data_IF_208982418670
#
_entry.id   IF_208982418670
#
_cell.length_a   1.000
_cell.length_b   1.000
_cell.length_c   1.000
_cell.angle_alpha   90.00
_cell.angle_beta   90.00
_cell.angle_gamma   90.00
#
_symmetry.space_group_name_H-M   'P 1'
#
loop_
_entity.id
_entity.type
_entity.pdbx_description
1 polymer ?
#
# COMPACT_ATOMS: atom_id res chain seq x y z
N UNK A 1 37.23 -1.95 5.17
CA UNK A 1 37.33 -2.22 3.32
C UNK A 1 37.04 -0.67 3.35
N UNK A 2 37.54 0.14 2.24
CA UNK A 2 37.53 1.17 1.79
C UNK A 2 36.53 1.26 0.42
N UNK A 3 35.80 2.62 0.49
CA UNK A 3 34.60 2.74 -0.49
C UNK A 3 35.47 2.30 -2.20
N UNK A 4 36.79 2.32 -2.03
CA UNK A 4 37.50 2.10 -3.16
C UNK A 4 37.51 0.48 -3.53
N UNK A 5 37.86 -0.29 -2.46
CA UNK A 5 37.68 -1.80 -2.26
C UNK A 5 36.37 -2.50 -2.83
N UNK A 6 34.99 -1.68 -1.52
CA UNK A 6 34.11 -2.08 -2.02
C UNK A 6 33.32 -1.95 -3.42
N UNK A 7 33.92 -0.81 -4.17
CA UNK A 7 33.41 -0.15 -5.85
C UNK A 7 34.11 -1.70 -6.36
N UNK A 8 35.31 -2.21 -6.71
CA UNK A 8 35.97 -3.17 -7.25
C UNK A 8 35.13 -4.25 -6.90
N UNK A 9 34.69 -4.90 -5.65
CA UNK A 9 34.55 -6.24 -4.97
C UNK A 9 33.03 -6.21 -5.46
N UNK A 10 31.77 -5.41 -5.67
CA UNK A 10 30.84 -4.99 -6.00
C UNK A 10 30.17 -4.92 -7.09
N UNK A 11 31.11 -3.82 -8.18
CA UNK A 11 31.23 -3.25 -9.38
C UNK A 11 29.80 -1.83 -9.05
N UNK A 12 29.96 -1.41 -7.96
CA UNK A 12 28.75 0.25 -7.36
C UNK A 12 30.09 1.30 -7.83
N UNK A 13 29.78 1.97 -8.76
CA UNK A 13 30.55 3.53 -8.51
C UNK A 13 31.09 4.15 -6.54
N UNK A 14 32.17 4.52 -6.40
CA UNK A 14 32.28 5.17 -5.07
C UNK A 14 31.34 6.11 -4.80
N UNK A 15 30.67 6.81 -5.71
CA UNK A 15 29.92 7.95 -5.64
C UNK A 15 28.49 7.36 -5.04
N UNK A 16 27.88 6.23 -5.78
CA UNK A 16 26.81 5.78 -5.28
C UNK A 16 27.29 5.08 -3.61
N UNK A 17 28.20 4.32 -3.15
CA UNK A 17 28.27 4.26 -2.01
C UNK A 17 28.64 5.28 -1.21
N UNK A 18 29.21 6.27 -1.65
CA UNK A 18 29.30 8.02 -0.62
C UNK A 18 27.82 8.51 -0.66
N UNK A 19 26.95 8.38 -1.54
CA UNK A 19 25.58 8.75 -1.31
C UNK A 19 24.49 8.07 -0.30
N UNK A 20 25.31 6.60 -0.20
CA UNK A 20 24.59 5.77 0.62
C UNK A 20 24.78 5.93 1.76
N UNK A 21 26.03 5.84 2.22
CA UNK A 21 27.06 6.67 3.26
C UNK A 21 26.40 7.96 4.00
N UNK A 22 26.25 9.00 3.39
CA UNK A 22 26.00 10.20 3.73
C UNK A 22 24.19 10.21 3.76
N UNK A 23 23.82 9.64 3.48
CA UNK A 23 22.26 9.29 3.46
C UNK A 23 21.53 10.18 2.50
N UNK A 24 21.92 10.33 1.24
CA UNK A 24 21.33 11.19 -0.22
C UNK A 24 19.95 9.97 -0.69
N UNK A 25 20.41 8.75 -0.37
CA UNK A 25 19.41 7.75 -0.72
C UNK A 25 18.92 6.77 0.00
N UNK A 26 18.40 7.60 0.88
CA UNK A 26 17.19 6.72 2.10
C UNK A 26 16.19 6.09 1.29
N UNK A 27 15.56 6.40 0.37
CA UNK A 27 14.37 6.32 -0.35
C UNK A 27 14.37 4.70 -0.41
N UNK A 28 13.61 3.60 -0.62
CA UNK A 28 14.03 2.26 -1.42
C UNK A 28 13.44 2.25 -2.80
N UNK A 29 14.98 1.84 -3.74
CA UNK A 29 14.83 1.97 -4.73
C UNK A 29 13.69 1.53 -5.45
N UNK A 30 13.41 2.87 -6.53
CA UNK A 30 12.31 2.46 -7.47
C UNK A 30 11.40 4.15 -6.95
N UNK A 31 10.11 4.39 -7.28
CA UNK A 31 8.99 5.67 -7.27
C UNK A 31 8.73 5.17 -6.23
N UNK A 32 8.42 6.39 -5.45
CA UNK A 32 7.38 6.31 -3.90
C UNK A 32 6.32 5.89 -4.31
N UNK A 33 5.16 5.32 -3.76
CA UNK A 33 3.99 4.79 -3.78
C UNK A 33 3.22 5.72 -3.93
N UNK A 34 2.33 5.61 -4.34
CA UNK A 34 0.92 6.80 -4.94
C UNK A 34 0.28 6.81 -3.59
N UNK A 35 0.38 6.02 -2.73
CA UNK A 35 -0.32 6.30 -1.17
C UNK A 35 0.51 6.44 -0.42
N UNK A 36 -0.05 7.14 0.79
CA UNK A 36 0.85 7.01 2.30
C UNK A 36 0.02 4.94 2.51
N UNK A 37 0.97 4.79 3.46
CA UNK A 37 1.11 3.73 4.11
C UNK A 37 -0.48 3.14 4.54
N UNK A 38 -0.79 3.93 5.45
CA UNK A 38 -1.97 3.67 6.17
C UNK A 38 -3.45 3.42 5.27
N UNK A 39 -3.23 4.29 3.95
CA UNK A 39 -4.32 4.26 2.99
C UNK A 39 -3.94 2.77 2.31
N UNK A 40 -2.98 2.27 1.51
CA UNK A 40 -2.87 1.00 1.26
C UNK A 40 -3.29 0.39 2.48
N UNK A 41 -2.63 0.33 3.38
CA UNK A 41 -3.06 -0.96 4.66
C UNK A 41 -4.79 -0.73 4.88
N UNK A 42 -5.31 -0.02 4.92
CA UNK A 42 -7.15 0.28 4.83
C UNK A 42 -7.22 -0.58 3.99
N UNK A 43 -7.08 -0.11 2.26
CA UNK A 43 -7.66 -1.32 1.11
C UNK A 43 -7.78 -2.31 1.68
N UNK A 44 -6.28 -3.12 1.82
CA UNK A 44 -6.13 -4.52 2.07
C UNK A 44 -6.73 -5.01 3.45
N UNK A 45 -7.27 -3.82 3.78
CA UNK A 45 -8.23 -4.88 5.16
C UNK A 45 -9.19 -4.81 5.04
N UNK A 46 -9.70 -3.86 3.90
CA UNK A 46 -11.47 -3.81 3.02
C UNK A 46 -11.37 -5.32 2.89
N UNK A 47 -10.05 -5.31 1.95
CA UNK A 47 -10.55 -6.86 0.97
C UNK A 47 -10.46 -7.77 1.80
N UNK A 48 -9.78 -8.20 3.28
CA UNK A 48 -9.53 -9.30 4.32
C UNK A 48 -11.24 -9.48 3.89
N UNK A 49 -12.06 -8.85 4.59
CA UNK A 49 -13.24 -8.25 5.28
C UNK A 49 -14.01 -8.72 4.31
N UNK A 50 -14.02 -8.36 2.99
CA UNK A 50 -14.66 -8.49 2.05
C UNK A 50 -14.78 -10.04 1.32
N UNK A 51 -13.78 -10.58 1.96
CA UNK A 51 -13.27 -12.24 1.54
C UNK A 51 -14.25 -12.86 2.75
N UNK A 52 -13.91 -12.32 3.63
CA UNK A 52 -14.33 -13.34 4.93
C UNK A 52 -15.62 -13.05 5.08
N UNK A 53 -16.98 -12.39 4.38
CA UNK A 53 -18.09 -11.84 3.73
C UNK A 53 -18.47 -12.93 2.44
N UNK A 54 -17.26 -13.79 2.03
CA UNK A 54 -17.40 -14.22 1.01
C UNK A 54 -17.62 -13.64 -0.43
N UNK A 55 -17.57 -12.77 -0.13
CA UNK A 55 -17.07 -11.54 -1.94
C UNK A 55 -15.75 -11.98 -2.59
N UNK A 56 -15.96 -12.40 -3.78
CA UNK A 56 -14.46 -12.81 -4.33
C UNK A 56 -14.32 -11.40 -5.11
N UNK A 57 -13.46 -10.75 -4.72
CA UNK A 57 -13.09 -9.63 -5.30
C UNK A 57 -11.76 -9.80 -6.69
N UNK A 58 -12.30 -9.45 -7.92
CA UNK A 58 -11.52 -9.39 -9.01
C UNK A 58 -10.29 -8.60 -8.65
N UNK A 59 -9.26 -8.24 -9.17
CA UNK A 59 -8.13 -7.32 -9.89
C UNK A 59 -9.17 -6.02 -10.69
N UNK A 60 -10.24 -6.46 -11.20
CA UNK A 60 -11.14 -4.94 -11.49
C UNK A 60 -11.73 -4.53 -10.39
N UNK A 61 -12.17 -4.83 -9.67
CA UNK A 61 -13.11 -4.67 -8.30
C UNK A 61 -12.44 -3.30 -7.99
N UNK A 62 -10.88 -4.29 -7.57
CA UNK A 62 -10.06 -3.36 -6.73
C UNK A 62 -9.39 -2.06 -7.46
N UNK A 63 -9.49 -1.96 -9.05
CA UNK A 63 -9.13 -0.86 -9.36
C UNK A 63 -10.34 0.41 -9.17
N UNK A 64 -11.58 0.07 -9.44
CA UNK A 64 -12.64 0.71 -9.14
C UNK A 64 -12.91 1.10 -7.86
N UNK A 65 -12.69 0.18 -6.81
CA UNK A 65 -12.87 0.27 -5.51
C UNK A 65 -11.60 2.01 -5.15
N UNK A 66 -10.27 1.64 -5.61
CA UNK A 66 -9.39 2.28 -5.34
C UNK A 66 -9.78 3.86 -6.24
N UNK A 67 -10.58 4.08 -7.08
CA UNK A 67 -10.95 5.02 -8.01
C UNK A 67 -11.93 5.61 -7.35
N UNK A 68 -13.15 4.71 -6.79
CA UNK A 68 -13.90 5.81 -5.44
C UNK A 68 -13.59 6.18 -4.20
N UNK A 69 -12.61 5.20 -3.81
CA UNK A 69 -12.29 5.73 -2.40
C UNK A 69 -11.23 7.36 -3.10
N UNK A 70 -10.78 7.79 -3.98
CA UNK A 70 -9.56 8.93 -4.66
C UNK A 70 -10.86 9.68 -4.88
N UNK A 71 -11.55 9.31 -5.26
CA UNK A 71 -12.61 10.33 -6.35
C UNK A 71 -13.41 10.98 -4.62
N UNK A 72 -13.48 9.70 -3.93
CA UNK A 72 -14.49 10.24 -2.57
C UNK A 72 -13.92 10.87 -1.94
N UNK A 73 -12.10 11.03 -1.62
CA UNK A 73 -11.58 12.09 -1.20
C UNK A 73 -10.74 13.44 -1.64
N UNK A 74 -11.76 13.18 -3.15
CA UNK A 74 -11.14 14.70 -3.79
C UNK A 74 -9.20 14.47 -4.26
N UNK A 75 -8.88 13.65 -4.62
CA UNK A 75 -7.51 13.56 -4.67
C UNK A 75 -7.52 13.10 -6.40
N UNK A 76 -7.30 14.24 -6.95
CA UNK A 76 -6.27 13.25 -8.52
C UNK A 76 -5.04 12.91 -8.41
N UNK A 77 -4.59 11.86 -8.96
CA UNK A 77 -3.12 11.53 -9.15
C UNK A 77 -3.07 11.42 -10.17
N UNK A 78 -2.01 12.58 -11.00
CA UNK A 78 -1.45 12.54 -12.66
C UNK A 78 -0.95 11.19 -13.07
N UNK A 79 -0.65 9.65 -12.24
CA UNK A 79 0.03 8.61 -12.91
C UNK A 79 -1.20 7.95 -13.30
N UNK A 80 -2.43 8.16 -12.50
CA UNK A 80 -3.42 7.42 -12.67
C UNK A 80 -4.74 7.92 -13.70
N UNK A 81 -4.64 7.10 -15.15
CA UNK A 81 -5.59 7.91 -16.03
C UNK A 81 -7.22 7.89 -15.72
N UNK A 82 -7.62 8.64 -15.45
CA UNK A 82 -8.82 9.27 -14.75
C UNK A 82 -9.51 8.58 -13.55
N UNK A 83 -8.24 8.76 -12.47
CA UNK A 83 -7.86 7.98 -11.17
C UNK A 83 -8.22 6.67 -10.79
N UNK A 84 -8.32 5.86 -12.31
CA UNK A 84 -8.36 4.69 -12.35
C UNK A 84 -6.49 4.02 -12.37
N UNK A 85 -6.27 3.38 -11.36
CA UNK A 85 -4.83 2.02 -11.19
C UNK A 85 -4.78 1.13 -12.11
N UNK A 86 -3.27 1.61 -12.69
CA UNK A 86 -2.87 0.50 -13.68
C UNK A 86 -2.61 -1.09 -12.74
N UNK A 87 -2.67 -1.63 -14.11
CA UNK A 87 -2.47 -3.35 -13.52
C UNK A 87 -1.37 -3.86 -12.46
N UNK A 88 -0.44 -3.40 -12.63
CA UNK A 88 0.92 -2.77 -11.94
C UNK A 88 0.55 -2.69 -10.13
N UNK A 89 -0.07 -1.90 -9.99
CA UNK A 89 -0.39 -1.22 -8.84
C UNK A 89 -1.45 -2.20 -7.93
N UNK A 90 -2.26 -2.76 -8.98
CA UNK A 90 -3.35 -4.07 -8.51
C UNK A 90 -2.38 -5.06 -8.17
N UNK A 91 -1.36 -6.03 -8.72
CA UNK A 91 -0.46 -6.55 -8.78
C UNK A 91 0.15 -6.30 -7.64
N UNK A 92 1.20 -5.12 -7.02
CA UNK A 92 1.48 -5.06 -6.18
C UNK A 92 0.42 -5.46 -4.73
N UNK A 93 -0.12 -4.86 -4.99
CA UNK A 93 -1.65 -4.96 -3.64
C UNK A 93 -1.94 -6.40 -2.98
N UNK A 94 -1.69 -6.57 -4.08
CA UNK A 94 -2.18 -8.72 -4.17
C UNK A 94 -1.01 -9.40 -3.48
N UNK A 95 -0.01 -9.07 -4.06
CA UNK A 95 1.14 -9.92 -3.79
C UNK A 95 1.47 -9.16 -1.74
N UNK A 96 1.48 -7.92 -1.80
CA UNK A 96 1.62 -7.52 -0.15
C UNK A 96 1.09 -8.26 0.48
N UNK A 97 -0.77 -8.33 0.24
CA UNK A 97 -1.53 -9.52 1.32
C UNK A 97 -1.03 -10.74 1.42
N UNK A 98 -0.76 -11.77 0.21
CA UNK A 98 -0.15 -12.71 0.11
C UNK A 98 1.10 -12.71 1.19
N UNK A 99 1.87 -11.67 1.18
CA UNK A 99 3.16 -11.76 2.09
C UNK A 99 3.07 -11.05 3.74
N UNK A 100 2.01 -10.99 4.14
CA UNK A 100 1.98 -10.25 5.25
C UNK A 100 0.82 -10.51 6.56
N UNK A 101 1.29 -11.55 6.85
CA UNK A 101 0.88 -12.17 8.17
C UNK A 101 0.99 -11.04 9.21
N UNK A 102 2.12 -9.57 9.15
CA UNK A 102 2.02 -8.48 9.97
C UNK A 102 1.42 -7.64 10.12
N UNK A 103 0.52 -7.52 8.74
CA UNK A 103 -0.36 -6.19 8.59
C UNK A 103 -1.71 -6.37 9.45
N UNK A 104 -2.06 -7.48 9.70
CA UNK A 104 -3.38 -7.61 10.04
C UNK A 104 -3.77 -7.29 11.58
N UNK A 105 -2.79 -7.50 12.14
CA UNK A 105 -2.22 -7.04 13.84
C UNK A 105 -2.08 -5.71 14.02
N UNK A 106 -1.61 -4.59 13.10
CA UNK A 106 -1.27 -3.30 13.02
C UNK A 106 -2.45 -2.42 13.07
N UNK A 107 -3.49 -3.27 12.12
CA UNK A 107 -5.06 -3.31 11.90
C UNK A 107 -5.74 -3.04 13.13
N UNK A 108 -5.59 -4.44 14.01
CA UNK A 108 -6.81 -4.31 14.75
C UNK A 108 -6.58 -3.58 16.37
N UNK A 109 -5.13 -2.94 15.96
CA UNK A 109 -4.75 -1.52 17.15
C UNK A 109 -5.37 -0.55 16.47
N UNK A 110 -5.39 -0.47 15.65
CA UNK A 110 -5.90 1.13 14.64
C UNK A 110 -8.06 0.66 14.85
N UNK A 111 -8.15 -0.48 14.15
CA UNK A 111 -9.61 -0.81 14.12
C UNK A 111 -9.99 -0.25 15.96
N UNK A 112 -9.42 -0.55 17.05
CA UNK A 112 -10.10 -0.19 17.91
C UNK A 112 -10.42 1.32 18.68
N UNK A 113 -9.42 2.09 17.55
CA UNK A 113 -8.84 3.44 17.90
C UNK A 113 -10.60 4.23 17.04
N UNK A 114 -10.61 3.69 15.98
CA UNK A 114 -11.87 4.08 14.95
C UNK A 114 -13.59 3.74 15.57
N UNK A 115 -13.60 2.78 15.94
CA UNK A 115 -14.79 1.94 16.83
C UNK A 115 -15.16 2.43 18.29
N UNK A 116 -14.35 3.52 18.12
CA UNK A 116 -15.07 4.37 19.50
C UNK A 116 -16.74 4.40 18.81
N UNK A 117 -17.35 4.83 17.78
CA UNK A 117 -18.40 4.92 17.40
C UNK A 117 -19.10 3.32 17.07
N UNK A 118 -19.56 2.77 17.96
CA UNK A 118 -20.24 1.98 17.27
C UNK A 118 -22.11 2.17 15.97
N UNK A 119 -21.82 1.45 14.77
CA UNK A 119 -23.38 1.51 14.08
C UNK A 119 -23.94 1.11 15.03
N UNK A 120 -24.86 1.45 15.23
CA UNK A 120 -25.86 1.35 16.09
C UNK A 120 -26.83 0.73 14.82
N UNK A 121 -27.05 -0.73 14.87
CA UNK A 121 -27.77 -1.36 13.71
C UNK A 121 -29.08 -1.29 14.16
N UNK A 122 -29.90 -0.42 13.46
CA UNK A 122 -31.23 -0.52 13.85
C UNK A 122 -31.78 -1.51 12.91
N UNK A 123 -32.01 -2.53 13.52
CA UNK A 123 -33.51 -3.38 13.07
C UNK A 123 -33.52 -3.46 11.49
N UNK A 124 -34.11 -5.16 11.02
CA UNK A 124 -35.13 -5.33 10.78
C UNK A 124 -34.92 -5.08 8.77
N UNK A 125 -34.77 -6.62 8.27
CA UNK A 125 -34.83 -6.88 6.69
C UNK A 125 -35.90 -7.69 6.97
N UNK A 126 -37.11 -7.84 6.27
CA UNK A 126 -38.72 -8.30 6.28
C UNK A 126 -38.16 -9.64 5.80
#
# INVERSE_FOLDING_TARGET
MSSRDASELYKISTSTLQCQLVGKNLNPPGRATVLTKDGETLICYTLIELSDWGYAMGRLDLRHLMKAYLDKKGVSIDRFDDNLPGEDWVLRQLLAIRSGDEQIEAVSRIGLQAVGDKPHYVGRFI
#
